data_IF_446464480175
#
_entry.id   IF_446464480175
#
_cell.length_a   1.000
_cell.length_b   1.000
_cell.length_c   1.000
_cell.angle_alpha   90.00
_cell.angle_beta   90.00
_cell.angle_gamma   90.00
#
_symmetry.space_group_name_H-M   'P 1'
#
loop_
_entity.id
_entity.type
_entity.pdbx_description
1 polymer ?
#
# COMPACT_ATOMS: atom_id res chain seq x y z
N UNK A 1 19.88 5.06 24.44
CA UNK A 1 18.71 5.44 23.46
C UNK A 1 18.09 6.15 23.54
N UNK A 2 17.93 7.39 22.46
CA UNK A 2 17.11 8.39 22.78
C UNK A 2 15.40 8.06 22.17
N UNK A 3 14.95 9.38 22.78
CA UNK A 3 13.46 9.34 22.28
C UNK A 3 13.23 9.18 20.56
N UNK A 4 13.96 10.03 19.53
CA UNK A 4 14.10 9.50 18.24
C UNK A 4 13.94 8.23 18.00
N UNK A 5 15.21 7.80 18.66
CA UNK A 5 15.26 6.04 17.89
C UNK A 5 13.68 4.74 18.89
N UNK A 6 13.26 5.11 19.68
CA UNK A 6 11.94 5.25 20.31
C UNK A 6 10.91 5.15 19.32
N UNK A 7 10.60 6.49 18.81
CA UNK A 7 9.59 6.84 17.96
C UNK A 7 9.70 6.14 16.51
N UNK A 8 11.13 5.85 15.80
CA UNK A 8 11.65 4.82 14.72
C UNK A 8 10.67 3.23 15.12
N UNK A 9 11.22 3.08 15.81
CA UNK A 9 11.22 1.75 16.51
C UNK A 9 9.41 1.26 16.74
N UNK A 10 8.62 2.25 17.45
CA UNK A 10 7.48 2.18 17.63
C UNK A 10 6.80 2.57 16.32
N UNK A 11 7.17 3.05 15.33
CA UNK A 11 6.76 3.31 14.00
C UNK A 11 6.85 2.09 13.08
N UNK A 12 8.20 1.40 13.17
CA UNK A 12 8.07 0.47 12.27
C UNK A 12 7.38 -0.87 12.87
N UNK A 13 6.66 -0.76 14.01
CA UNK A 13 5.99 -1.85 14.81
C UNK A 13 4.87 -1.90 14.23
N UNK A 14 3.99 -0.71 14.11
CA UNK A 14 2.59 -0.82 13.53
C UNK A 14 3.15 -1.75 12.28
N UNK A 15 3.62 -0.93 11.37
CA UNK A 15 3.49 -1.66 10.33
C UNK A 15 3.99 -3.15 10.14
N UNK A 16 4.95 -3.28 10.85
CA UNK A 16 5.45 -5.22 11.03
C UNK A 16 4.22 -5.72 11.47
N UNK A 17 3.45 -5.41 12.58
CA UNK A 17 2.10 -6.25 12.72
C UNK A 17 1.31 -6.44 11.99
N UNK A 18 1.54 -5.29 10.98
CA UNK A 18 0.24 -5.02 9.66
C UNK A 18 0.65 -6.30 9.06
N UNK A 19 1.79 -6.16 8.62
CA UNK A 19 2.61 -6.97 7.72
C UNK A 19 2.47 -8.74 8.09
N UNK A 20 2.86 -8.90 9.34
CA UNK A 20 3.13 -10.26 10.19
C UNK A 20 1.52 -11.06 10.20
N UNK A 21 0.35 -9.99 10.30
CA UNK A 21 -0.76 -10.34 10.38
C UNK A 21 -1.22 -11.05 8.58
N UNK A 22 -0.93 -9.99 8.20
CA UNK A 22 -0.88 -10.65 6.72
C UNK A 22 -0.53 -11.69 6.08
N UNK A 23 1.00 -12.03 6.41
CA UNK A 23 1.54 -13.38 6.25
C UNK A 23 0.58 -14.63 6.76
N UNK A 24 -0.06 -14.40 8.04
CA UNK A 24 -0.43 -15.43 9.18
C UNK A 24 -1.44 -15.86 8.27
N UNK A 25 -2.45 -14.93 7.81
CA UNK A 25 -3.75 -15.32 6.89
C UNK A 25 -3.40 -15.67 5.56
N UNK A 26 -2.22 -15.11 5.02
CA UNK A 26 -1.52 -15.86 3.26
C UNK A 26 -0.99 -17.39 3.82
N UNK A 27 -0.41 -17.90 4.90
CA UNK A 27 -0.17 -18.77 5.01
C UNK A 27 -1.03 -20.02 5.70
N UNK A 28 -2.53 -20.26 6.03
CA UNK A 28 -3.60 -20.16 5.90
C UNK A 28 -4.55 -20.09 4.72
N UNK A 29 -3.82 -19.97 3.45
CA UNK A 29 -3.91 -20.15 2.14
C UNK A 29 -5.29 -18.96 1.70
N UNK A 30 -5.52 -17.85 2.10
CA UNK A 30 -6.44 -16.79 1.98
C UNK A 30 -5.36 -15.73 1.04
N UNK A 31 -6.18 -15.08 -0.30
CA UNK A 31 -5.33 -14.12 -0.44
C UNK A 31 -5.29 -12.48 0.25
N UNK A 32 -4.77 -11.97 0.56
CA UNK A 32 -4.36 -10.95 1.37
C UNK A 32 -4.29 -9.74 0.67
N UNK A 33 -4.69 -8.25 0.39
CA UNK A 33 -4.16 -7.40 -0.17
C UNK A 33 -3.80 -6.16 1.70
N UNK A 34 -2.78 -5.72 1.02
CA UNK A 34 -2.62 -4.53 2.42
C UNK A 34 -1.87 -3.24 1.75
N UNK A 35 -2.54 -2.28 2.34
CA UNK A 35 -2.19 -0.82 2.04
C UNK A 35 -0.88 -0.57 2.83
N UNK A 36 -0.06 -0.02 2.05
CA UNK A 36 1.39 0.39 2.25
C UNK A 36 1.81 1.94 1.54
N UNK A 37 2.23 3.05 2.35
CA UNK A 37 2.61 3.97 1.53
C UNK A 37 4.23 4.29 1.96
N UNK A 38 4.68 3.51 3.09
CA UNK A 38 6.23 3.74 3.30
C UNK A 38 6.89 2.64 2.83
N UNK A 39 8.17 3.51 2.03
CA UNK A 39 9.22 2.71 1.42
C UNK A 39 9.56 1.34 2.37
N UNK A 40 9.41 1.14 3.46
CA UNK A 40 9.95 0.27 4.46
C UNK A 40 9.10 -0.83 4.23
N UNK A 41 8.05 -0.76 4.73
CA UNK A 41 7.01 -1.40 5.05
C UNK A 41 6.39 -2.39 3.60
N UNK A 42 7.16 -1.40 2.15
CA UNK A 42 6.30 -1.88 0.77
C UNK A 42 7.79 -3.04 0.89
N UNK A 43 9.03 -2.51 1.00
CA UNK A 43 10.50 -3.41 0.94
C UNK A 43 10.44 -4.73 1.74
N UNK A 44 9.72 -4.90 2.77
CA UNK A 44 9.19 -6.01 3.96
C UNK A 44 8.06 -6.50 3.21
N UNK A 45 7.04 -6.25 2.71
CA UNK A 45 5.68 -6.80 2.51
C UNK A 45 6.46 -7.72 0.96
N UNK A 46 7.32 -7.29 -0.11
CA UNK A 46 7.84 -7.56 -1.07
C UNK A 46 8.81 -8.77 -0.96
N UNK A 47 9.39 -8.90 -0.01
CA UNK A 47 10.30 -9.89 0.90
C UNK A 47 8.89 -11.34 1.14
N UNK A 48 8.43 -11.00 1.80
CA UNK A 48 7.14 -12.01 2.38
C UNK A 48 6.67 -12.45 1.09
N UNK A 49 6.15 -11.86 -0.17
CA UNK A 49 5.06 -12.08 -1.10
C UNK A 49 6.52 -12.73 -1.95
N UNK A 50 7.56 -12.71 -1.82
CA UNK A 50 8.50 -13.56 -2.67
C UNK A 50 8.92 -14.48 -1.85
N UNK A 51 9.06 -15.19 -0.58
CA UNK A 51 8.84 -16.18 0.02
C UNK A 51 7.87 -16.79 0.44
N UNK A 52 6.56 -16.34 -0.17
CA UNK A 52 5.25 -17.38 0.17
C UNK A 52 5.10 -17.74 -1.91
N UNK A 53 6.06 -17.29 -2.45
CA UNK A 53 5.62 -17.80 -4.26
C UNK A 53 6.76 -18.90 -3.95
N UNK A 54 7.67 -18.97 -3.30
CA UNK A 54 8.35 -19.81 -3.58
C UNK A 54 8.38 -21.56 -2.64
N UNK A 55 7.24 -21.29 -1.58
CA UNK A 55 6.91 -21.97 -0.65
C UNK A 55 5.32 -22.98 -1.68
N UNK A 56 4.52 -21.63 -2.37
CA UNK A 56 3.85 -22.34 -3.08
C UNK A 56 4.40 -23.28 -4.31
N UNK A 57 5.70 -22.91 -5.03
CA UNK A 57 5.97 -23.65 -6.02
C UNK A 57 6.86 -24.81 -5.33
N UNK A 58 7.07 -25.09 -4.34
CA UNK A 58 7.29 -26.93 -3.67
C UNK A 58 6.22 -27.27 -3.47
N UNK A 59 4.61 -26.48 -3.60
CA UNK A 59 3.54 -27.52 -3.20
C UNK A 59 2.80 -26.94 -2.38
N UNK A 60 3.26 -25.95 -0.94
CA UNK A 60 2.29 -25.57 -0.21
C UNK A 60 1.06 -24.81 -0.44
N UNK A 61 0.28 -24.96 0.02
CA UNK A 61 -1.32 -24.62 0.04
C UNK A 61 -1.59 -23.02 0.29
N UNK A 62 -0.30 -21.95 0.45
CA UNK A 62 -0.73 -20.84 0.70
C UNK A 62 -0.90 -19.96 0.11
N UNK A 63 -2.40 -18.76 0.19
CA UNK A 63 -2.50 -17.90 -0.25
C UNK A 63 -1.36 -16.82 -0.67
N UNK A 64 -2.19 -15.63 -1.06
CA UNK A 64 -1.14 -14.38 -1.78
C UNK A 64 -1.07 -13.14 -0.80
N UNK A 65 0.27 -12.35 -1.28
CA UNK A 65 -0.15 -11.11 -0.83
C UNK A 65 0.18 -9.99 -1.57
N UNK A 66 -0.65 -9.21 -1.18
CA UNK A 66 -0.80 -7.95 -2.75
C UNK A 66 -0.34 -6.81 -2.05
N UNK A 67 0.56 -5.92 -2.29
CA UNK A 67 0.96 -4.86 -1.96
C UNK A 67 0.03 -3.73 -3.14
N UNK A 68 -1.23 -2.41 -2.66
CA UNK A 68 -1.94 -1.27 -3.33
C UNK A 68 -0.89 -0.27 -2.31
N UNK A 69 -0.83 1.11 -2.87
CA UNK A 69 -0.45 1.91 -1.90
C UNK A 69 -2.08 2.77 -2.41
N UNK A 70 -2.31 3.93 -1.96
CA UNK A 70 -3.15 5.06 -1.71
C UNK A 70 -3.14 5.72 -3.41
N UNK A 71 -2.50 5.76 -4.27
CA UNK A 71 -2.34 6.13 -5.50
C UNK A 71 -2.65 5.27 -6.02
N UNK A 72 -3.11 3.92 -6.18
CA UNK A 72 -3.56 2.50 -6.58
C UNK A 72 -4.51 2.36 -6.22
N UNK A 73 -5.37 3.02 -5.22
CA UNK A 73 -7.03 3.03 -4.99
C UNK A 73 -7.38 4.43 -5.59
N UNK A 74 -6.76 5.32 -5.83
CA UNK A 74 -6.92 6.66 -6.71
C UNK A 74 -6.84 6.51 -7.98
N UNK A 75 -5.90 5.99 -8.35
CA UNK A 75 -6.30 5.40 -9.79
C UNK A 75 -7.05 4.41 -10.05
N UNK A 76 -7.89 3.63 -9.31
CA UNK A 76 -8.62 2.55 -9.99
C UNK A 76 -10.21 3.20 -9.27
N UNK A 77 -10.08 4.31 -8.07
CA UNK A 77 -11.23 5.21 -8.11
C UNK A 77 -11.81 6.34 -9.29
N UNK A 78 -10.81 6.62 -10.41
CA UNK A 78 -10.69 7.71 -11.17
C UNK A 78 -11.91 7.53 -11.74
N UNK A 79 -12.97 8.12 -12.10
CA UNK A 79 -14.41 8.13 -12.91
C UNK A 79 -15.44 7.67 -12.80
N UNK A 80 -14.83 7.07 -11.59
CA UNK A 80 -16.01 6.44 -10.44
C UNK A 80 -17.11 7.20 -9.63
N UNK A 81 -18.18 6.70 -9.33
CA UNK A 81 -18.81 8.18 -8.61
C UNK A 81 -18.71 8.34 -7.40
N UNK A 82 -17.41 8.24 -6.92
CA UNK A 82 -16.78 8.70 -5.62
C UNK A 82 -15.29 9.88 -6.44
N UNK A 83 -14.89 9.09 -7.44
CA UNK A 83 -14.26 10.53 -8.26
C UNK A 83 -14.21 10.52 -9.52
N UNK A 84 -15.32 11.49 -9.89
CA UNK A 84 -15.82 11.63 -11.37
C UNK A 84 -15.45 12.52 -11.94
N UNK A 85 -14.34 13.50 -11.78
CA UNK A 85 -13.46 14.27 -12.48
C UNK A 85 -12.18 14.26 -11.96
N UNK A 86 -11.32 14.99 -12.77
CA UNK A 86 -9.98 15.43 -12.07
C UNK A 86 -9.85 16.20 -11.16
N UNK A 87 -11.17 17.50 -11.40
CA UNK A 87 -11.22 18.28 -10.30
C UNK A 87 -11.72 17.91 -8.93
N UNK A 88 -12.31 16.70 -8.75
CA UNK A 88 -12.67 15.92 -7.84
C UNK A 88 -11.71 15.23 -7.07
N UNK A 89 -10.82 14.41 -7.56
CA UNK A 89 -9.60 14.14 -7.94
C UNK A 89 -8.35 14.99 -7.11
N UNK A 90 -8.38 16.19 -7.15
CA UNK A 90 -7.34 16.80 -7.18
C UNK A 90 -7.50 17.35 -5.80
N UNK A 91 -8.84 17.64 -5.21
CA UNK A 91 -9.27 18.32 -4.03
C UNK A 91 -9.40 17.13 -3.13
N UNK A 92 -9.50 15.98 -3.55
CA UNK A 92 -9.38 14.72 -2.54
C UNK A 92 -7.63 14.90 -2.11
N UNK A 93 -7.31 14.51 -3.31
CA UNK A 93 -5.70 14.72 -3.32
C UNK A 93 -4.76 15.66 -2.39
N UNK A 94 -5.14 16.52 -2.49
CA UNK A 94 -4.76 17.64 -1.29
C UNK A 94 -4.88 17.47 0.00
N UNK A 95 -6.25 17.24 0.35
CA UNK A 95 -6.86 16.51 1.70
C UNK A 95 -6.22 15.68 2.13
N UNK A 96 -6.16 14.93 1.22
CA UNK A 96 -5.25 13.26 1.98
C UNK A 96 -3.69 13.61 2.41
N UNK A 97 -2.82 14.47 1.44
CA UNK A 97 -1.51 15.01 1.71
C UNK A 97 -1.49 15.77 2.49
N UNK A 98 -2.66 16.52 2.85
CA UNK A 98 -2.52 17.64 3.47
C UNK A 98 -2.94 16.68 5.37
N UNK A 99 -2.93 15.43 5.77
CA UNK A 99 -2.82 14.06 6.66
C UNK A 99 -1.68 13.51 6.84
N UNK A 100 -0.74 13.15 5.45
CA UNK A 100 0.08 12.15 5.15
C UNK A 100 1.21 12.84 4.84
N UNK A 101 2.56 12.53 5.06
CA UNK A 101 3.86 13.37 4.34
C UNK A 101 3.94 12.13 3.51
N UNK A 102 4.03 11.02 3.22
CA UNK A 102 4.03 10.05 2.46
C UNK A 102 3.61 10.17 1.01
N UNK A 103 2.55 11.06 0.37
CA UNK A 103 2.47 11.63 -0.93
C UNK A 103 2.92 12.33 -1.57
N UNK A 104 3.67 11.92 -2.64
CA UNK A 104 4.22 12.72 -3.66
C UNK A 104 3.80 14.38 -4.19
N UNK A 105 4.01 14.81 -5.19
CA UNK A 105 3.01 15.97 -5.32
C UNK A 105 2.14 15.15 -6.65
N UNK A 106 1.15 15.83 -6.18
CA UNK A 106 0.10 14.86 -7.52
C UNK A 106 0.92 15.21 -9.11
N UNK A 107 1.23 16.40 -9.24
CA UNK A 107 2.35 16.09 -10.31
C UNK A 107 3.33 15.59 -10.92
N UNK A 108 3.73 14.71 -9.98
CA UNK A 108 4.54 13.37 -9.99
C UNK A 108 3.85 12.11 -10.09
N UNK A 109 2.63 12.04 -10.39
CA UNK A 109 1.78 11.09 -10.21
C UNK A 109 0.95 10.74 -11.80
N UNK A 110 0.85 9.72 -12.05
CA UNK A 110 -0.18 9.15 -13.39
C UNK A 110 -1.42 9.85 -13.17
N UNK A 111 -2.32 10.48 -11.65
CA UNK A 111 -3.49 10.46 -11.56
C UNK A 111 -4.29 11.82 -12.25
N UNK A 112 -3.98 12.52 -13.25
CA UNK A 112 -4.54 13.54 -13.67
C UNK A 112 -3.93 13.03 -15.24
N UNK A 113 -3.42 11.75 -15.65
CA UNK A 113 -2.99 11.80 -17.15
C UNK A 113 -4.19 11.33 -17.91
N UNK A 114 -4.82 11.46 -18.80
CA UNK A 114 -5.78 11.12 -19.75
C UNK A 114 -6.16 9.65 -19.71
N UNK A 115 -4.78 8.50 -19.62
CA UNK A 115 -4.97 7.25 -19.07
C UNK A 115 -5.93 6.73 -17.93
N UNK A 116 -5.59 7.49 -17.50
CA UNK A 116 -6.44 7.11 -15.65
C UNK A 116 -7.86 7.20 -15.90
N UNK A 117 -8.40 8.17 -16.96
CA UNK A 117 -9.94 8.77 -16.82
C UNK A 117 -10.78 8.31 -18.19
N UNK A 118 -9.89 7.01 -18.70
CA UNK A 118 -10.57 5.99 -19.73
C UNK A 118 -11.80 5.22 -19.51
#
# INVERSE_FOLDING_TARGET
MSLADRFTISKDLGETMVIAHAVVLAEQGKSVTVLIDDGAGQQLLAFQQARLERLRAAGHNFGDLNLITTLTVLERAAGSTHIPDKATMRKLYERLRGLDDGLPPITHTQLLAPSTWS
#
